data_IF_264674535559
#
_entry.id   IF_264674535559
#
_cell.length_a   1.000
_cell.length_b   1.000
_cell.length_c   1.000
_cell.angle_alpha   90.00
_cell.angle_beta   90.00
_cell.angle_gamma   90.00
#
_symmetry.space_group_name_H-M   'P 1'
#
loop_
_entity.id
_entity.type
_entity.pdbx_description
1 polymer ?
#
# COMPACT_ATOMS: atom_id res chain seq x y z
N UNK A 1 -17.95 29.67 -0.78
CA UNK A 1 -17.03 29.50 0.05
C UNK A 1 -17.24 28.78 1.10
N UNK A 2 -18.48 28.81 1.55
CA UNK A 2 -18.96 27.73 2.34
C UNK A 2 -18.59 26.81 2.43
N UNK A 3 -19.11 25.75 1.49
CA UNK A 3 -19.69 24.41 0.74
C UNK A 3 -17.87 23.57 0.85
N UNK A 4 -16.66 24.45 0.69
CA UNK A 4 -15.54 23.39 0.90
C UNK A 4 -15.63 23.57 2.09
N UNK A 5 -15.72 24.70 2.53
CA UNK A 5 -14.93 24.57 4.30
C UNK A 5 -16.12 23.41 4.90
N UNK A 6 -17.59 23.03 4.87
CA UNK A 6 -18.17 21.93 5.19
C UNK A 6 -17.69 20.90 4.66
N UNK A 7 -17.17 20.77 3.57
CA UNK A 7 -16.58 19.16 2.98
C UNK A 7 -15.31 19.17 3.67
N UNK A 8 -14.61 20.13 3.73
CA UNK A 8 -13.08 19.97 5.11
C UNK A 8 -13.74 19.77 6.59
N UNK A 9 -14.54 19.98 7.13
CA UNK A 9 -14.98 19.74 8.26
C UNK A 9 -15.79 18.28 8.68
N UNK A 10 -16.15 17.28 7.68
CA UNK A 10 -16.78 16.51 8.35
C UNK A 10 -16.24 15.05 8.66
N UNK A 11 -16.74 14.70 9.60
CA UNK A 11 -15.46 14.06 10.53
C UNK A 11 -14.85 12.52 9.96
N UNK A 12 -15.36 12.34 8.70
CA UNK A 12 -14.57 11.42 8.32
C UNK A 12 -12.83 12.18 7.75
N UNK A 13 -13.16 13.26 7.19
CA UNK A 13 -11.95 14.16 6.77
C UNK A 13 -11.06 14.75 8.01
N UNK A 14 -11.71 15.31 9.28
CA UNK A 14 -10.51 14.97 10.44
C UNK A 14 -9.78 14.35 10.77
N UNK A 15 -10.04 12.47 10.32
CA UNK A 15 -9.76 11.74 10.78
C UNK A 15 -8.14 11.71 9.65
N UNK A 16 -8.34 11.66 8.61
CA UNK A 16 -7.33 11.72 7.80
C UNK A 16 -6.16 12.75 8.05
N UNK A 17 -6.66 13.75 8.90
CA UNK A 17 -5.48 14.41 9.53
C UNK A 17 -5.04 14.00 10.58
N UNK A 18 -5.17 13.12 11.17
CA UNK A 18 -4.80 12.80 12.40
C UNK A 18 -3.60 11.81 13.13
N UNK A 19 -3.08 11.98 11.76
CA UNK A 19 -1.87 11.33 11.75
C UNK A 19 -1.55 9.50 11.12
N UNK A 20 -2.96 9.01 10.55
CA UNK A 20 -3.03 8.16 9.92
C UNK A 20 -2.40 7.58 8.78
N UNK A 21 -2.44 8.27 8.07
CA UNK A 21 -1.82 8.87 6.56
C UNK A 21 -0.19 8.72 6.87
N UNK A 22 0.29 9.66 7.83
CA UNK A 22 1.41 9.16 7.97
C UNK A 22 1.95 7.64 8.91
N UNK A 23 1.19 7.78 9.26
CA UNK A 23 1.61 5.92 9.74
C UNK A 23 1.33 4.90 8.51
N UNK A 24 0.50 5.20 7.91
CA UNK A 24 0.54 4.54 6.84
C UNK A 24 1.62 4.67 5.70
N UNK A 25 1.87 5.63 5.49
CA UNK A 25 3.28 5.98 4.97
C UNK A 25 4.27 5.52 5.29
N UNK A 26 4.65 5.94 6.74
CA UNK A 26 5.36 4.86 7.28
C UNK A 26 5.97 3.57 7.30
N UNK A 27 4.68 3.13 7.31
CA UNK A 27 4.46 1.40 7.59
C UNK A 27 4.85 1.15 5.94
N UNK A 28 4.45 1.68 5.03
CA UNK A 28 4.30 1.55 3.43
C UNK A 28 6.00 2.15 3.32
N UNK A 29 6.70 2.68 3.97
CA UNK A 29 8.19 2.65 4.25
C UNK A 29 9.19 1.81 4.24
N UNK A 30 8.81 1.20 5.84
CA UNK A 30 8.98 0.01 5.93
C UNK A 30 8.79 -1.51 5.31
N UNK A 31 8.04 -1.33 4.76
CA UNK A 31 7.71 -2.73 3.79
C UNK A 31 8.87 -3.00 2.27
N UNK A 32 8.62 -1.29 2.05
CA UNK A 32 9.77 -1.41 1.06
C UNK A 32 11.33 -1.80 1.88
N UNK A 33 11.66 -1.51 2.47
CA UNK A 33 13.01 -2.40 3.42
C UNK A 33 12.82 -3.81 3.85
N UNK A 34 11.68 -4.03 4.14
CA UNK A 34 11.35 -5.75 3.94
C UNK A 34 11.32 -6.59 2.55
N UNK A 35 10.71 -5.51 1.55
CA UNK A 35 10.94 -6.13 0.38
C UNK A 35 12.57 -5.94 -0.66
N UNK A 36 13.16 -5.25 -0.09
CA UNK A 36 14.68 -4.98 -0.37
C UNK A 36 15.25 -6.10 -0.03
N UNK A 37 14.84 -6.35 1.85
CA UNK A 37 15.83 -7.36 2.40
C UNK A 37 15.40 -8.72 1.70
N UNK A 38 13.97 -9.11 1.94
CA UNK A 38 13.78 -10.91 1.27
C UNK A 38 14.13 -10.64 -0.11
N UNK A 39 14.10 -9.62 -0.68
CA UNK A 39 14.53 -9.19 -2.34
C UNK A 39 16.12 -10.03 -2.39
N UNK A 40 16.69 -9.58 -1.67
CA UNK A 40 18.66 -10.14 -0.96
C UNK A 40 18.38 -11.37 -0.91
N UNK A 41 17.76 -11.70 0.27
CA UNK A 41 18.28 -12.97 0.58
C UNK A 41 17.14 -14.18 -0.19
N UNK A 42 16.46 -13.81 -1.19
CA UNK A 42 15.69 -14.36 -1.91
C UNK A 42 16.37 -15.15 -2.63
N UNK A 43 17.50 -13.92 -3.75
CA UNK A 43 18.25 -13.86 -4.72
C UNK A 43 19.71 -14.47 -4.25
N UNK A 44 20.61 -14.22 -3.55
CA UNK A 44 22.04 -14.79 -2.75
C UNK A 44 21.70 -16.67 -2.02
N UNK A 45 20.61 -16.17 -1.36
CA UNK A 45 20.61 -17.60 -0.53
C UNK A 45 19.59 -18.74 -0.81
N UNK A 46 18.28 -18.37 -1.14
CA UNK A 46 17.11 -19.13 -0.74
C UNK A 46 16.99 -19.24 -2.26
N UNK A 47 17.12 -19.00 -3.42
CA UNK A 47 16.89 -19.40 -4.80
C UNK A 47 18.57 -19.62 -5.45
N UNK A 48 19.19 -19.42 -4.89
CA UNK A 48 20.75 -19.90 -5.13
C UNK A 48 21.04 -20.50 -6.20
N UNK A 49 20.29 -22.08 -5.97
CA UNK A 49 19.85 -23.63 -6.79
C UNK A 49 19.38 -23.04 -8.27
N UNK A 50 18.48 -22.34 -8.39
CA UNK A 50 17.46 -21.26 -9.60
C UNK A 50 18.52 -20.73 -10.50
N UNK A 51 19.03 -21.64 -11.86
CA UNK A 51 20.46 -21.77 -12.74
C UNK A 51 19.78 -20.50 -13.32
N UNK A 52 18.52 -20.32 -13.97
CA UNK A 52 17.63 -19.58 -15.07
C UNK A 52 17.80 -18.01 -13.90
N UNK A 53 18.97 -17.27 -14.51
CA UNK A 53 19.18 -16.15 -13.83
C UNK A 53 17.35 -15.37 -13.60
N UNK A 54 16.95 -15.15 -15.08
CA UNK A 54 14.81 -14.65 -14.94
C UNK A 54 14.53 -15.89 -14.06
N UNK A 55 14.54 -16.55 -13.67
CA UNK A 55 13.22 -17.41 -12.98
C UNK A 55 13.70 -17.33 -11.59
N UNK A 56 15.12 -17.10 -11.39
CA UNK A 56 15.37 -16.68 -10.06
C UNK A 56 14.85 -14.91 -9.17
N UNK A 57 15.29 -14.09 -10.27
CA UNK A 57 14.85 -12.97 -9.88
C UNK A 57 13.28 -12.86 -9.58
N UNK A 58 12.32 -14.08 -10.52
CA UNK A 58 11.22 -13.43 -10.82
C UNK A 58 10.42 -14.40 -9.44
N UNK A 59 11.17 -15.47 -9.29
CA UNK A 59 10.67 -16.15 -7.97
C UNK A 59 11.52 -15.35 -6.64
N UNK A 60 12.04 -14.45 -6.54
CA UNK A 60 12.58 -13.66 -5.48
C UNK A 60 11.84 -12.65 -5.08
N UNK A 61 11.69 -11.54 -6.30
CA UNK A 61 10.49 -10.76 -6.34
C UNK A 61 9.31 -11.23 -6.21
N UNK A 62 8.38 -12.34 -6.30
CA UNK A 62 7.47 -12.79 -5.69
C UNK A 62 7.39 -13.37 -4.33
N UNK A 63 8.06 -13.39 -3.92
CA UNK A 63 8.55 -13.83 -2.27
C UNK A 63 8.48 -12.28 -1.56
N UNK A 64 9.43 -11.40 -1.85
CA UNK A 64 9.65 -10.62 -1.59
C UNK A 64 8.46 -9.41 -1.61
N UNK A 65 7.49 -9.87 -2.45
CA UNK A 65 6.18 -8.65 -2.52
C UNK A 65 5.29 -9.66 -1.53
N UNK A 66 5.17 -10.64 -1.55
CA UNK A 66 4.28 -11.15 -0.35
C UNK A 66 4.65 -11.42 0.63
N UNK A 67 5.88 -10.90 1.54
CA UNK A 67 6.28 -10.99 2.87
C UNK A 67 6.38 -9.63 2.93
N UNK A 68 6.39 -8.42 2.46
CA UNK A 68 6.00 -7.37 2.27
C UNK A 68 4.47 -6.76 2.12
N UNK A 69 4.08 -7.65 1.62
CA UNK A 69 2.45 -7.02 1.74
C UNK A 69 1.53 -7.63 3.01
N UNK A 70 2.23 -9.28 3.54
CA UNK A 70 1.91 -9.13 4.71
C UNK A 70 2.35 -8.43 6.03
N UNK A 71 3.89 -8.04 6.13
CA UNK A 71 4.37 -7.09 7.40
C UNK A 71 3.36 -5.92 7.08
N UNK A 72 3.34 -5.15 5.60
CA UNK A 72 2.46 -3.90 5.83
C UNK A 72 0.87 -3.87 6.44
N UNK A 73 0.40 -5.00 5.96
CA UNK A 73 -0.67 -5.62 6.50
C UNK A 73 -1.06 -5.69 8.21
N UNK A 74 0.22 -6.56 8.62
CA UNK A 74 0.22 -6.93 9.78
C UNK A 74 0.29 -5.69 10.79
N UNK A 75 1.12 -4.63 10.29
CA UNK A 75 1.92 -3.25 10.68
C UNK A 75 0.39 -2.07 10.83
N UNK A 76 -0.10 -2.28 9.34
CA UNK A 76 -1.42 -1.48 9.37
C UNK A 76 -2.31 -2.24 11.05
N UNK A 77 -2.64 -3.29 10.58
CA UNK A 77 -3.94 -3.78 11.72
C UNK A 77 -3.34 -4.01 13.18
N UNK A 78 -2.25 -3.41 13.48
CA UNK A 78 -1.52 -3.78 14.63
C UNK A 78 -1.58 -2.01 15.14
N UNK A 79 -0.93 -1.16 14.51
CA UNK A 79 -0.14 0.72 14.87
C UNK A 79 -1.84 1.29 13.79
N UNK A 80 -1.44 1.02 13.05
CA UNK A 80 -1.89 2.28 11.86
C UNK A 80 -3.69 2.39 12.24
N UNK A 81 -4.67 1.12 12.74
CA UNK A 81 -5.98 0.65 13.18
C UNK A 81 -6.03 0.58 14.19
N UNK A 82 -4.92 0.51 15.35
CA UNK A 82 -5.08 -0.21 16.79
C UNK A 82 -6.30 0.01 17.34
N UNK A 83 -6.89 1.01 16.97
CA UNK A 83 -8.02 1.45 17.93
C UNK A 83 -9.12 0.25 17.31
N UNK A 84 -9.27 0.28 16.73
CA UNK A 84 -10.55 -0.33 15.81
C UNK A 84 -10.54 -1.86 15.91
N UNK A 85 -9.57 -2.58 16.70
CA UNK A 85 -9.25 -4.37 16.91
C UNK A 85 -10.31 -4.82 17.64
N UNK A 86 -10.92 -3.74 18.84
CA UNK A 86 -11.80 -4.97 19.62
C UNK A 86 -13.43 -4.68 18.31
N UNK A 87 -13.98 -4.28 17.61
CA UNK A 87 -15.15 -4.10 17.03
C UNK A 87 -14.54 -5.18 15.51
N UNK A 88 -13.41 -5.41 15.40
CA UNK A 88 -13.23 -6.28 14.01
C UNK A 88 -13.27 -7.78 14.36
N UNK A 89 -14.45 -8.23 14.03
CA UNK A 89 -15.01 -9.58 14.15
C UNK A 89 -14.51 -10.74 12.95
N UNK A 90 -14.19 -9.88 11.70
CA UNK A 90 -13.72 -10.87 10.53
C UNK A 90 -12.93 -11.48 10.57
N UNK A 91 -12.53 -12.70 10.11
CA UNK A 91 -11.28 -13.59 9.99
C UNK A 91 -10.35 -12.61 9.50
N UNK A 92 -8.91 -12.85 10.03
CA UNK A 92 -7.97 -12.55 9.63
C UNK A 92 -7.43 -12.46 8.02
N UNK A 93 -8.05 -13.61 7.47
CA UNK A 93 -7.67 -14.24 6.40
C UNK A 93 -8.75 -13.01 4.85
N UNK A 94 -9.59 -13.03 5.31
CA UNK A 94 -11.07 -12.35 4.64
C UNK A 94 -9.87 -10.86 4.63
N UNK A 95 -9.66 -10.16 6.40
CA UNK A 95 -8.96 -8.54 5.62
C UNK A 95 -7.97 -8.82 5.35
N UNK A 96 -6.99 -9.30 5.03
CA UNK A 96 -5.68 -9.47 4.18
C UNK A 96 -6.39 -9.66 2.62
N UNK A 97 -7.13 -10.25 2.51
CA UNK A 97 -7.76 -10.35 1.19
C UNK A 97 -8.15 -8.99 0.40
N UNK A 98 -9.15 -8.90 1.39
CA UNK A 98 -9.46 -6.74 1.32
C UNK A 98 -8.46 -6.16 0.67
N UNK A 99 -7.17 -6.52 1.54
CA UNK A 99 -6.13 -5.35 1.70
C UNK A 99 -5.93 -5.77 0.23
N UNK A 100 -5.25 -7.29 -0.20
CA UNK A 100 -4.93 -7.32 -1.49
C UNK A 100 -5.47 -6.77 -2.84
N UNK A 101 -7.04 -6.25 -2.58
CA UNK A 101 -8.09 -6.10 -3.52
C UNK A 101 -7.65 -4.88 -3.36
N UNK A 102 -7.64 -3.74 -2.01
CA UNK A 102 -7.39 -2.61 -2.10
C UNK A 102 -6.49 -1.85 -3.01
N UNK A 103 -4.95 -2.84 -3.00
CA UNK A 103 -4.01 -2.52 -3.19
C UNK A 103 -3.47 -2.75 -4.75
N UNK A 104 -4.31 -3.75 -5.26
CA UNK A 104 -4.28 -3.70 -6.81
C UNK A 104 -5.50 -2.80 -7.29
N UNK A 105 -6.18 -2.20 -6.61
CA UNK A 105 -7.06 -1.34 -7.46
C UNK A 105 -5.81 0.01 -7.02
N UNK A 106 -4.85 0.60 -5.80
CA UNK A 106 -4.22 1.56 -6.29
C UNK A 106 -3.57 1.07 -7.43
N UNK A 107 -2.61 -0.12 -7.51
CA UNK A 107 -1.43 -0.16 -9.08
C UNK A 107 -2.51 0.04 -9.89
N UNK A 108 -3.50 -0.04 -10.14
CA UNK A 108 -4.36 -0.01 -11.24
C UNK A 108 -4.25 1.59 -11.88
N UNK A 109 -4.73 2.59 -10.57
CA UNK A 109 -5.02 3.88 -10.40
C UNK A 109 -3.90 4.18 -10.35
N UNK A 110 -2.82 3.92 -10.28
CA UNK A 110 -1.44 4.85 -10.31
C UNK A 110 -1.20 4.40 -11.71
N UNK A 111 -1.55 3.26 -12.70
CA UNK A 111 -1.23 3.04 -13.53
C UNK A 111 -1.83 4.30 -14.60
N UNK A 112 -3.15 3.98 -14.46
CA UNK A 112 -3.95 4.92 -15.09
C UNK A 112 -3.49 6.53 -14.99
N UNK A 113 -3.41 6.72 -13.83
CA UNK A 113 -3.12 8.14 -14.01
C UNK A 113 -1.32 8.42 -14.36
N UNK A 114 -0.57 7.45 -14.23
CA UNK A 114 0.91 7.71 -14.58
C UNK A 114 0.90 7.88 -16.13
N UNK A 115 0.01 7.26 -16.98
CA UNK A 115 -0.15 6.98 -18.61
C UNK A 115 -0.84 8.89 -18.75
N UNK A 116 -1.64 9.19 -18.01
CA UNK A 116 -2.52 10.37 -17.97
C UNK A 116 -1.90 11.18 -18.16
N UNK A 117 -1.11 11.36 -17.31
CA UNK A 117 -0.26 12.77 -16.51
C UNK A 117 0.64 12.85 -17.54
N UNK A 118 1.99 11.56 -18.31
CA UNK A 118 2.48 11.77 -18.65
C UNK A 118 2.69 12.11 -20.42
N UNK A 119 1.24 12.33 -20.54
CA UNK A 119 1.15 13.11 -21.71
C UNK A 119 1.04 14.08 -21.63
N UNK A 120 0.90 14.76 -20.29
CA UNK A 120 1.24 16.33 -20.55
C UNK A 120 2.47 16.92 -19.69
N UNK A 121 3.07 16.28 -19.02
CA UNK A 121 4.02 16.10 -18.02
C UNK A 121 5.57 14.94 -18.32
N UNK A 122 6.19 15.54 -17.84
CA UNK A 122 7.90 14.58 -17.74
C UNK A 122 7.54 13.06 -16.92
N UNK A 123 7.75 12.10 -17.67
CA UNK A 123 7.04 10.74 -17.20
C UNK A 123 7.69 10.45 -15.16
N UNK A 124 9.02 10.67 -15.02
CA UNK A 124 9.37 10.42 -13.62
C UNK A 124 8.28 11.82 -12.40
N UNK A 125 8.08 13.03 -13.00
CA UNK A 125 6.80 13.66 -12.11
C UNK A 125 5.91 13.20 -12.32
N UNK A 126 5.25 13.00 -13.42
CA UNK A 126 3.86 12.36 -13.48
C UNK A 126 3.78 10.91 -13.05
N UNK A 127 4.89 10.08 -12.69
CA UNK A 127 4.77 8.72 -12.23
C UNK A 127 4.50 9.11 -10.26
N UNK A 128 5.55 10.19 -10.21
CA UNK A 128 5.76 10.35 -8.56
C UNK A 128 4.27 10.93 -8.20
N UNK A 129 3.86 11.61 -8.89
CA UNK A 129 2.23 12.94 -8.16
C UNK A 129 1.26 10.93 -8.61
N UNK A 130 1.32 10.47 -9.55
CA UNK A 130 0.40 8.99 -9.49
C UNK A 130 0.68 8.62 -8.64
N UNK A 131 1.69 7.84 -7.75
CA UNK A 131 2.13 7.37 -6.75
C UNK A 131 1.59 8.15 -5.24
N UNK A 132 1.09 9.29 -5.18
CA UNK A 132 1.20 10.02 -4.18
C UNK A 132 -0.36 9.75 -4.34
N UNK A 133 -1.02 10.46 -4.99
CA UNK A 133 -2.35 10.21 -5.11
C UNK A 133 -3.37 8.65 -5.53
N UNK A 134 -2.40 7.60 -5.65
CA UNK A 134 -2.95 6.60 -5.74
C UNK A 134 -2.64 5.75 -3.99
N UNK A 135 -1.41 6.36 -3.59
CA UNK A 135 -1.43 6.03 -2.39
C UNK A 135 -2.42 6.46 -0.98
N UNK A 136 -3.20 7.81 -1.76
CA UNK A 136 -4.58 8.36 -0.79
C UNK A 136 -5.34 7.78 -1.18
N UNK A 137 -5.87 7.28 -1.99
CA UNK A 137 -6.45 6.13 -2.44
C UNK A 137 -6.68 5.23 -1.84
N UNK A 138 -5.85 3.97 -1.65
CA UNK A 138 -5.22 3.32 -1.24
C UNK A 138 -5.68 3.24 0.49
N UNK A 139 -4.89 4.71 0.84
CA UNK A 139 -5.66 4.51 2.37
C UNK A 139 -6.68 4.39 2.83
N UNK A 140 -7.90 5.60 1.78
CA UNK A 140 -8.91 5.81 1.45
C UNK A 140 -9.54 4.66 1.86
N UNK A 141 -9.48 3.44 0.90
CA UNK A 141 -10.29 2.15 0.59
C UNK A 141 -9.51 1.39 1.91
N UNK A 142 -8.59 1.16 2.64
CA UNK A 142 -8.40 0.76 3.44
C UNK A 142 -9.27 1.19 4.84
N UNK A 143 -8.85 2.40 5.02
CA UNK A 143 -9.98 3.20 5.88
C UNK A 143 -11.36 2.94 6.10
N UNK A 144 -12.30 2.61 5.04
CA UNK A 144 -13.56 2.61 5.00
C UNK A 144 -14.00 1.36 4.64
N UNK A 145 -13.24 0.64 4.12
CA UNK A 145 -13.61 -1.20 3.77
C UNK A 145 -12.83 -2.29 4.73
N UNK A 146 -11.53 -2.09 4.30
CA UNK A 146 -10.78 -3.02 5.24
C UNK A 146 -10.67 -2.82 6.74
N UNK A 147 -10.63 -1.86 7.30
CA UNK A 147 -10.59 -1.68 8.51
C UNK A 147 -11.63 -0.80 9.60
N UNK A 148 -13.16 -0.94 8.97
CA UNK A 148 -14.66 -0.67 9.35
C UNK A 148 -14.56 -1.16 10.38
#
# INVERSE_FOLDING_TARGET
MRMIQDILQHPSIRWVRQHRFLKFGSVGLSGVLVNLTVLYLGQEYIFRMVDSVDARLNFSLSLAIFFATISNFSLNRIWTWADRKEKIQRKYFLQLAQYFVACWIAIAVQFFLTKLLAAHWYYLFANLLAIVLSSVINFLVNDAWTFK
#
